data_IF_814501946877
#
_entry.id   IF_814501946877
#
_cell.length_a   1.000
_cell.length_b   1.000
_cell.length_c   1.000
_cell.angle_alpha   90.00
_cell.angle_beta   90.00
_cell.angle_gamma   90.00
#
_symmetry.space_group_name_H-M   'P 1'
#
loop_
_entity.id
_entity.type
_entity.pdbx_description
1 polymer ?
#
# COMPACT_ATOMS: atom_id res chain seq x y z
N UNK A 1 -16.32 55.32 33.09
CA UNK A 1 -15.71 53.81 33.44
C UNK A 1 -16.75 52.96 32.92
N UNK A 2 -16.40 52.45 31.27
CA UNK A 2 -17.41 51.46 30.78
C UNK A 2 -16.95 50.06 31.45
N UNK A 3 -18.17 49.51 32.00
CA UNK A 3 -17.88 48.58 32.56
C UNK A 3 -17.62 47.17 31.48
N UNK A 4 -16.17 46.86 31.71
CA UNK A 4 -15.85 45.31 30.90
C UNK A 4 -16.84 44.61 30.78
N UNK A 5 -17.30 44.32 29.74
CA UNK A 5 -18.53 43.38 29.36
C UNK A 5 -17.49 42.05 29.96
N UNK A 6 -18.05 41.11 30.93
CA UNK A 6 -17.86 39.89 31.59
C UNK A 6 -18.23 39.23 30.77
N UNK A 7 -17.70 38.32 30.39
CA UNK A 7 -18.09 37.14 29.31
C UNK A 7 -19.37 36.06 30.07
N UNK A 8 -20.09 36.04 29.60
CA UNK A 8 -21.21 34.80 30.57
C UNK A 8 -20.23 33.80 30.53
N UNK A 9 -21.17 32.97 31.82
CA UNK A 9 -20.88 31.46 32.00
C UNK A 9 -20.85 30.84 30.81
N UNK A 10 -21.66 30.59 29.92
CA UNK A 10 -22.59 30.42 28.46
C UNK A 10 -21.03 30.20 27.89
N UNK A 11 -20.08 31.73 27.45
CA UNK A 11 -19.05 32.02 26.33
C UNK A 11 -18.46 31.32 27.48
N UNK A 12 -17.68 31.51 28.72
CA UNK A 12 -16.20 30.35 29.00
C UNK A 12 -16.79 28.83 28.78
N UNK A 13 -17.74 28.26 28.82
CA UNK A 13 -17.89 27.47 28.51
C UNK A 13 -17.78 26.71 26.73
N UNK A 14 -18.72 27.66 26.17
CA UNK A 14 -18.40 27.60 24.75
C UNK A 14 -16.81 27.20 24.10
N UNK A 15 -16.19 28.67 24.93
CA UNK A 15 -14.91 28.57 24.19
C UNK A 15 -13.62 27.53 25.24
N UNK A 16 -14.32 27.10 26.18
CA UNK A 16 -13.78 26.16 26.47
C UNK A 16 -13.84 24.58 26.05
N UNK A 17 -15.35 24.25 25.50
CA UNK A 17 -15.73 22.99 24.34
C UNK A 17 -15.28 23.40 23.27
N UNK A 18 -15.22 24.80 22.46
CA UNK A 18 -14.05 24.67 21.18
C UNK A 18 -12.52 24.59 21.34
N UNK A 19 -12.05 25.05 22.58
CA UNK A 19 -10.87 24.60 22.56
C UNK A 19 -10.37 23.09 22.91
N UNK A 20 -11.32 22.54 23.40
CA UNK A 20 -10.96 20.98 23.73
C UNK A 20 -11.30 20.41 22.35
N UNK A 21 -12.77 20.31 21.69
CA UNK A 21 -13.12 19.93 20.18
C UNK A 21 -11.23 20.31 19.46
N UNK A 22 -11.33 21.35 19.16
CA UNK A 22 -9.88 21.95 18.23
C UNK A 22 -8.99 21.05 18.47
N UNK A 23 -8.46 20.28 19.67
CA UNK A 23 -7.61 19.46 19.96
C UNK A 23 -7.42 18.38 19.51
N UNK A 24 -8.94 17.86 19.35
CA UNK A 24 -9.48 16.34 18.76
C UNK A 24 -9.29 16.30 17.19
N UNK A 25 -7.83 15.36 17.04
CA UNK A 25 -7.76 14.87 15.94
C UNK A 25 -8.53 13.44 15.26
N UNK A 26 -8.85 13.55 14.61
CA UNK A 26 -9.22 11.66 13.98
C UNK A 26 -9.13 11.48 12.19
N UNK A 27 -8.51 12.67 11.36
CA UNK A 27 -7.97 12.11 10.57
C UNK A 27 -7.47 12.66 9.80
N UNK A 28 -6.40 13.11 9.16
CA UNK A 28 -6.51 14.17 8.08
C UNK A 28 -5.01 13.77 7.04
N UNK A 29 -4.83 14.59 5.64
CA UNK A 29 -4.12 14.04 4.91
C UNK A 29 -2.59 14.29 5.29
N UNK A 30 -1.83 13.15 4.93
CA UNK A 30 -0.50 13.39 5.38
C UNK A 30 0.81 13.17 4.14
N UNK A 31 1.71 13.81 4.09
CA UNK A 31 2.75 13.34 2.50
C UNK A 31 3.97 12.90 3.12
N UNK A 32 4.41 11.39 2.78
CA UNK A 32 5.57 11.18 3.57
C UNK A 32 6.92 11.80 3.37
N UNK A 33 7.62 11.85 4.51
CA UNK A 33 8.97 12.86 4.49
C UNK A 33 10.18 11.88 4.75
N UNK A 34 10.15 10.48 5.26
CA UNK A 34 10.83 9.59 5.36
C UNK A 34 10.33 8.37 4.58
N UNK A 35 11.01 7.58 4.09
CA UNK A 35 10.37 6.33 3.60
C UNK A 35 10.32 5.16 4.36
N UNK A 36 9.65 4.03 4.55
CA UNK A 36 8.87 3.28 5.58
C UNK A 36 10.32 2.32 5.82
N UNK A 37 10.20 2.45 7.43
CA UNK A 37 12.23 1.91 7.80
C UNK A 37 11.74 0.12 8.11
N UNK A 38 12.67 -0.74 8.53
CA UNK A 38 12.14 -1.82 9.02
C UNK A 38 11.42 -2.31 9.51
N UNK A 39 11.01 -1.00 10.81
CA UNK A 39 9.76 -1.18 11.77
C UNK A 39 8.50 -0.97 11.27
N UNK A 40 8.36 -1.12 10.02
CA UNK A 40 7.01 -0.57 8.97
C UNK A 40 6.42 0.62 9.99
N UNK A 41 6.99 2.05 10.16
CA UNK A 41 6.78 3.28 10.40
C UNK A 41 7.45 4.24 9.15
N UNK A 42 6.72 5.37 8.95
CA UNK A 42 7.14 6.40 8.04
C UNK A 42 6.98 7.71 9.11
N UNK A 43 7.66 8.50 8.28
CA UNK A 43 7.74 10.02 8.73
C UNK A 43 6.63 10.67 7.60
N UNK A 44 5.66 11.24 8.31
CA UNK A 44 4.62 11.98 7.73
C UNK A 44 4.52 13.17 8.22
N UNK A 45 4.61 14.21 7.28
CA UNK A 45 4.22 15.62 7.01
C UNK A 45 2.79 15.63 6.77
N UNK A 46 1.80 16.59 8.24
CA UNK A 46 0.70 16.84 7.83
C UNK A 46 0.41 17.66 6.50
N UNK A 47 -0.72 17.35 6.14
CA UNK A 47 -0.59 18.24 4.58
C UNK A 47 -1.55 19.50 4.98
N UNK A 48 -2.17 19.54 6.00
CA UNK A 48 -2.79 20.72 6.47
C UNK A 48 -2.08 21.78 6.91
N UNK A 49 -2.52 22.91 7.09
CA UNK A 49 -1.52 24.01 8.00
C UNK A 49 -2.40 24.57 9.54
N UNK A 50 -1.63 24.84 10.27
CA UNK A 50 -2.21 24.80 11.94
C UNK A 50 -2.15 26.35 11.79
N UNK A 51 -3.45 26.99 11.86
CA UNK A 51 -3.40 28.59 12.12
C UNK A 51 -3.03 28.94 13.61
N UNK A 52 -2.14 29.75 13.79
CA UNK A 52 -1.51 30.21 15.06
C UNK A 52 -2.42 31.62 15.68
N UNK A 53 -2.87 31.69 16.75
CA UNK A 53 -3.25 32.87 17.44
C UNK A 53 -3.03 34.09 16.79
N UNK A 54 -2.38 33.93 15.78
CA UNK A 54 -2.33 35.60 14.84
C UNK A 54 -2.57 35.54 13.74
N UNK A 55 -3.22 34.41 13.55
CA UNK A 55 -3.99 34.02 12.36
C UNK A 55 -2.98 33.60 11.28
N UNK A 56 -1.74 33.57 11.41
CA UNK A 56 -0.33 32.39 10.51
C UNK A 56 -0.34 31.41 10.54
N UNK A 57 -0.58 30.88 9.03
CA UNK A 57 -0.40 29.50 8.77
C UNK A 57 0.73 29.14 8.45
N UNK A 58 1.03 28.01 9.98
CA UNK A 58 2.15 27.42 9.86
C UNK A 58 2.11 25.71 9.67
N UNK A 59 3.37 25.42 8.92
CA UNK A 59 3.06 23.95 9.05
C UNK A 59 3.07 22.91 10.07
N UNK A 60 2.29 21.51 10.24
CA UNK A 60 2.35 21.08 11.69
C UNK A 60 3.96 20.31 11.60
N UNK A 61 3.84 19.99 12.78
CA UNK A 61 4.92 19.29 13.12
C UNK A 61 5.25 17.83 12.34
N UNK A 62 6.09 16.79 11.64
CA UNK A 62 6.36 16.19 11.12
C UNK A 62 6.00 15.16 12.52
N UNK A 63 5.41 13.84 11.91
CA UNK A 63 5.13 12.68 12.70
C UNK A 63 5.68 11.60 12.51
N UNK A 64 6.25 10.52 13.11
CA UNK A 64 6.63 9.17 12.32
C UNK A 64 5.11 8.56 13.28
N UNK A 65 4.98 7.45 12.24
CA UNK A 65 4.00 6.41 12.76
C UNK A 65 3.77 5.38 12.12
N UNK A 66 3.01 4.22 12.41
CA UNK A 66 3.41 2.88 11.75
C UNK A 66 2.59 3.18 10.80
N UNK A 67 2.47 2.32 9.23
CA UNK A 67 1.65 2.06 8.02
C UNK A 67 0.90 0.67 8.54
N UNK A 68 -0.29 1.29 8.41
CA UNK A 68 -1.61 -0.12 8.01
C UNK A 68 -1.77 -0.43 7.05
N UNK A 69 -1.18 -1.65 6.32
CA UNK A 69 -1.76 -1.97 5.14
C UNK A 69 -3.04 -3.22 5.46
N UNK A 70 -3.81 -3.10 3.98
CA UNK A 70 -5.28 -4.07 4.62
C UNK A 70 -4.14 -5.43 4.72
N UNK A 71 -5.15 -6.39 5.99
CA UNK A 71 -4.28 -7.48 5.92
C UNK A 71 -5.93 -8.54 6.62
N UNK A 72 -5.74 -9.83 6.04
CA UNK A 72 -6.80 -10.23 7.01
C UNK A 72 -6.74 -11.90 6.18
N UNK A 73 -7.50 -12.70 7.22
CA UNK A 73 -7.26 -14.11 7.10
C UNK A 73 -5.68 -14.76 6.50
N UNK A 74 -4.94 -14.17 6.95
CA UNK A 74 -3.39 -15.07 6.96
C UNK A 74 -3.10 -13.94 5.02
N UNK A 75 -3.84 -13.25 4.94
CA UNK A 75 -3.64 -12.06 3.26
C UNK A 75 -3.06 -10.97 3.71
N UNK A 76 -2.34 -10.36 2.80
CA UNK A 76 -1.69 -8.64 2.92
C UNK A 76 -1.41 -8.45 1.62
N UNK A 77 -2.09 -7.22 1.56
CA UNK A 77 -1.64 -6.08 0.26
C UNK A 77 -1.02 -4.94 0.66
N UNK A 78 0.71 -5.60 0.63
CA UNK A 78 1.29 -4.54 0.45
C UNK A 78 2.11 -3.66 -0.28
N UNK A 79 2.46 -2.51 -0.28
CA UNK A 79 3.76 -2.18 -0.99
C UNK A 79 4.42 -1.30 -0.51
N UNK A 80 5.76 -0.80 -0.77
CA UNK A 80 6.90 0.05 -0.61
C UNK A 80 6.04 1.64 -0.38
N UNK A 81 6.19 2.35 0.56
CA UNK A 81 5.94 4.10 0.84
C UNK A 81 7.35 4.51 0.48
N UNK A 82 7.39 5.57 -0.57
CA UNK A 82 8.87 6.35 -0.50
C UNK A 82 7.89 7.59 -0.20
N UNK A 83 9.05 8.47 -0.02
CA UNK A 83 9.40 10.22 0.11
C UNK A 83 8.62 10.62 -0.98
N UNK A 84 6.90 11.79 -0.37
CA UNK A 84 6.38 12.30 -1.58
C UNK A 84 4.80 11.63 -1.46
N UNK A 85 4.84 10.18 -1.01
CA UNK A 85 3.90 9.48 -1.21
C UNK A 85 2.55 10.32 -0.30
N UNK A 86 0.83 10.05 -0.79
CA UNK A 86 0.20 10.73 0.05
C UNK A 86 -0.29 9.10 0.64
N UNK A 87 -0.45 9.75 2.03
CA UNK A 87 -1.39 8.86 2.83
C UNK A 87 -2.61 9.49 4.03
N UNK A 88 -3.64 8.77 4.27
CA UNK A 88 -4.26 9.15 5.31
C UNK A 88 -3.76 9.61 6.74
N UNK A 89 -3.84 10.18 7.43
CA UNK A 89 -3.24 10.34 8.80
C UNK A 89 -4.51 9.48 9.66
N UNK A 90 -5.27 8.69 10.43
CA UNK A 90 -5.84 8.40 11.39
C UNK A 90 -5.16 8.03 12.88
N UNK A 91 -5.91 9.01 13.65
CA UNK A 91 -5.56 9.27 14.92
C UNK A 91 -6.42 8.20 15.34
N UNK A 92 -6.07 7.21 16.37
CA UNK A 92 -6.85 6.31 17.22
C UNK A 92 -7.74 7.12 18.25
N UNK A 93 -8.79 6.51 18.96
CA UNK A 93 -9.39 6.50 20.23
C UNK A 93 -8.93 6.82 20.81
N UNK A 94 -7.87 5.83 21.34
CA UNK A 94 -7.20 5.12 21.99
C UNK A 94 -5.64 4.70 22.24
N UNK A 95 -5.06 4.82 23.23
CA UNK A 95 -3.54 4.36 23.08
C UNK A 95 -3.31 2.87 22.75
N UNK A 96 -3.02 2.95 21.46
CA UNK A 96 -3.06 1.26 21.00
C UNK A 96 -1.54 0.53 20.97
N UNK A 97 -0.55 1.22 21.72
CA UNK A 97 1.03 0.90 21.08
C UNK A 97 0.78 -0.26 21.76
N UNK A 98 0.96 -0.51 23.35
CA UNK A 98 0.32 -1.82 23.52
C UNK A 98 0.23 -3.07 22.96
N UNK A 99 -1.46 -3.13 22.22
CA UNK A 99 -1.41 -4.22 21.25
C UNK A 99 -0.26 -4.16 19.94
N UNK A 100 0.05 -2.59 19.33
CA UNK A 100 0.73 -2.85 18.63
C UNK A 100 1.80 -3.77 18.61
N UNK A 101 2.53 -3.61 19.90
CA UNK A 101 3.56 -4.18 20.37
C UNK A 101 3.59 -6.04 20.45
N UNK A 102 2.55 -6.19 20.99
CA UNK A 102 1.84 -7.58 21.79
C UNK A 102 0.77 -8.07 21.04
N UNK A 103 0.14 -7.69 20.37
CA UNK A 103 -0.85 -8.49 20.16
C UNK A 103 -2.46 -8.74 20.94
N UNK A 104 -3.25 -9.30 20.45
CA UNK A 104 -4.10 -9.71 21.40
C UNK A 104 -4.94 -8.97 21.97
N UNK A 105 -5.58 -9.40 23.05
CA UNK A 105 -5.84 -8.33 24.27
C UNK A 105 -5.77 -7.20 25.35
N UNK A 106 -5.66 -6.19 25.29
CA UNK A 106 -4.67 -5.57 26.20
C UNK A 106 -5.38 -4.19 26.88
N UNK A 107 -4.71 -4.12 28.29
CA UNK A 107 -5.28 -3.46 29.13
C UNK A 107 -5.36 -2.05 28.66
N UNK A 108 -6.39 -1.43 29.19
CA UNK A 108 -6.30 0.36 28.75
C UNK A 108 -5.32 0.84 29.60
N UNK A 109 -4.49 1.95 29.15
CA UNK A 109 -3.38 2.32 29.94
C UNK A 109 -4.15 4.39 30.48
N UNK A 110 -5.06 4.52 29.93
CA UNK A 110 -6.06 5.32 30.53
C UNK A 110 -5.72 6.80 29.90
N UNK A 111 -4.28 7.00 28.88
CA UNK A 111 -3.86 8.28 28.41
C UNK A 111 -3.70 8.19 26.98
N UNK A 112 -4.28 9.09 26.44
CA UNK A 112 -4.06 9.67 24.74
C UNK A 112 -5.42 8.80 24.36
N UNK A 113 -5.56 9.92 23.04
CA UNK A 113 -6.36 9.32 22.24
C UNK A 113 -6.63 10.28 21.25
N UNK A 114 -7.04 10.46 19.93
CA UNK A 114 -7.77 11.31 19.06
C UNK A 114 -5.83 12.48 18.80
N UNK A 115 -4.86 12.05 19.02
CA UNK A 115 -3.77 12.33 19.20
C UNK A 115 -2.88 11.96 18.11
N UNK A 116 -1.88 12.66 17.00
CA UNK A 116 -0.76 12.59 15.85
C UNK A 116 0.15 10.96 16.74
N UNK A 117 0.41 11.06 17.85
CA UNK A 117 1.35 10.07 18.35
C UNK A 117 0.80 8.65 18.70
N UNK A 118 -0.76 8.82 18.61
CA UNK A 118 -1.03 7.45 18.47
C UNK A 118 -2.10 7.07 17.38
N UNK A 119 -1.49 7.99 16.02
CA UNK A 119 -2.02 7.40 14.78
C UNK A 119 -1.55 6.72 14.18
N UNK A 120 -1.78 6.29 12.73
CA UNK A 120 -1.63 5.40 11.72
C UNK A 120 -1.62 5.90 10.27
N UNK A 121 -0.48 5.55 9.60
CA UNK A 121 -0.70 5.68 8.24
C UNK A 121 -1.19 5.39 7.68
N UNK A 122 -2.31 5.02 6.79
CA UNK A 122 -3.23 4.59 5.24
C UNK A 122 -2.82 4.84 4.03
N UNK A 123 -1.99 3.99 3.78
CA UNK A 123 -2.02 4.43 2.15
C UNK A 123 -3.35 4.24 1.02
N UNK A 124 -4.54 4.76 1.75
CA UNK A 124 -6.00 4.40 0.70
C UNK A 124 -6.73 5.93 -0.11
N UNK A 125 -5.88 6.80 0.00
CA UNK A 125 -6.46 7.82 -0.84
C UNK A 125 -5.25 8.71 -1.55
N UNK A 126 -5.64 9.30 -2.89
CA UNK A 126 -4.01 10.59 -2.89
C UNK A 126 -5.18 11.61 -3.14
N UNK A 127 -4.51 12.80 -3.25
CA UNK A 127 -5.14 14.55 -3.65
C UNK A 127 -5.61 14.31 -5.22
N UNK A 128 -6.19 14.95 -5.52
CA UNK A 128 -6.94 14.92 -7.11
C UNK A 128 -5.58 14.66 -8.38
N UNK A 129 -4.32 15.73 -8.26
CA UNK A 129 -3.22 15.85 -8.99
C UNK A 129 -2.61 14.48 -8.77
N UNK A 130 -2.38 13.70 -7.89
CA UNK A 130 -2.25 12.45 -7.77
C UNK A 130 -2.46 11.48 -7.79
N UNK A 131 -3.75 11.28 -7.89
CA UNK A 131 -4.78 9.95 -7.90
C UNK A 131 -4.46 9.54 -9.18
N UNK A 132 -4.84 8.22 -8.93
CA UNK A 132 -4.52 7.38 -10.39
C UNK A 132 -6.07 7.76 -11.42
N UNK A 133 -5.70 7.54 -12.62
CA UNK A 133 -6.61 7.73 -13.26
C UNK A 133 -7.34 6.64 -13.64
N UNK A 134 -9.05 7.08 -13.42
CA UNK A 134 -10.23 6.85 -13.31
C UNK A 134 -10.08 5.18 -14.45
N UNK A 135 -10.58 3.92 -13.63
CA UNK A 135 -10.08 2.38 -15.04
C UNK A 135 -11.10 2.79 -16.01
N UNK A 136 -10.54 2.39 -17.23
CA UNK A 136 -11.58 1.96 -18.56
C UNK A 136 -12.48 0.89 -18.24
N UNK A 137 -14.04 1.23 -18.78
CA UNK A 137 -15.42 0.51 -18.58
C UNK A 137 -14.77 -1.03 -18.51
N UNK A 138 -13.69 -1.63 -19.27
CA UNK A 138 -13.19 -3.39 -19.49
C UNK A 138 -12.73 -3.39 -18.05
N UNK A 139 -12.54 -2.64 -17.45
CA UNK A 139 -11.78 -2.68 -15.82
C UNK A 139 -12.32 -2.91 -14.67
N UNK A 140 -12.25 -4.17 -14.16
CA UNK A 140 -12.82 -4.39 -12.93
C UNK A 140 -12.06 -4.18 -11.95
N UNK A 141 -10.98 -4.23 -11.91
CA UNK A 141 -9.65 -3.99 -11.00
C UNK A 141 -8.36 -3.73 -11.47
N UNK A 142 -7.44 -3.01 -11.19
CA UNK A 142 -5.72 -2.77 -11.24
C UNK A 142 -5.41 -2.91 -10.06
N UNK A 143 -4.32 -3.84 -10.42
CA UNK A 143 -3.06 -3.72 -8.90
C UNK A 143 -1.66 -3.22 -9.51
N UNK A 144 -1.04 -2.67 -9.64
CA UNK A 144 0.25 -2.37 -9.90
C UNK A 144 0.91 -1.05 -9.61
N UNK A 145 2.15 -0.52 -10.13
CA UNK A 145 2.94 0.77 -10.29
C UNK A 145 1.55 1.72 -10.52
N UNK A 146 1.88 2.91 -10.20
CA UNK A 146 1.09 4.32 -10.64
C UNK A 146 1.69 5.03 -12.08
N UNK A 147 2.94 4.40 -12.24
CA UNK A 147 3.50 5.04 -13.53
C UNK A 147 3.03 3.97 -14.70
N UNK A 148 2.61 2.96 -14.36
CA UNK A 148 1.42 1.58 -15.29
C UNK A 148 2.50 0.67 -15.92
N UNK A 149 3.95 0.49 -15.46
CA UNK A 149 5.23 -0.53 -15.79
C UNK A 149 4.50 -1.60 -15.78
N UNK A 150 4.47 -1.74 -14.35
CA UNK A 150 4.34 -3.10 -14.20
C UNK A 150 2.45 -3.17 -13.24
N UNK A 151 1.55 -3.87 -13.76
CA UNK A 151 0.26 -4.37 -13.59
C UNK A 151 -0.39 -5.88 -13.67
N UNK A 152 -0.99 -5.80 -12.78
CA UNK A 152 -1.53 -6.71 -12.74
C UNK A 152 -3.51 -6.61 -13.31
N UNK A 153 -4.25 -6.51 -14.09
CA UNK A 153 -5.52 -5.96 -14.50
C UNK A 153 -6.80 -7.35 -14.70
N UNK A 154 -7.68 -6.76 -14.21
CA UNK A 154 -8.73 -8.31 -14.13
C UNK A 154 -9.75 -7.44 -15.00
N UNK A 155 -9.89 -7.92 -15.93
CA UNK A 155 -10.69 -7.49 -17.10
C UNK A 155 -12.52 -7.82 -16.18
N UNK A 156 -13.47 -6.81 -16.53
CA UNK A 156 -15.27 -7.03 -16.26
C UNK A 156 -15.25 -8.54 -17.06
N UNK A 157 -14.77 -8.90 -18.12
CA UNK A 157 -15.19 -10.26 -18.93
C UNK A 157 -14.50 -11.69 -18.39
N UNK A 158 -14.10 -11.46 -16.82
CA UNK A 158 -13.19 -12.77 -16.08
C UNK A 158 -11.51 -12.79 -16.47
N UNK A 159 -10.95 -12.11 -17.55
CA UNK A 159 -9.99 -12.07 -18.04
C UNK A 159 -8.96 -11.82 -17.06
N UNK A 160 -7.69 -11.71 -16.84
CA UNK A 160 -6.35 -11.57 -16.42
C UNK A 160 -5.26 -11.21 -16.87
N UNK A 161 -4.67 -10.11 -16.79
CA UNK A 161 -4.12 -9.74 -17.83
C UNK A 161 -2.78 -9.27 -17.20
N UNK A 162 -1.37 -9.86 -17.19
CA UNK A 162 -0.30 -9.25 -16.59
C UNK A 162 0.64 -8.65 -17.37
N UNK A 163 0.64 -6.98 -17.26
CA UNK A 163 1.37 -6.16 -18.03
C UNK A 163 2.72 -5.88 -17.24
N UNK A 164 3.77 -5.39 -18.01
CA UNK A 164 5.54 -5.62 -17.73
C UNK A 164 6.48 -6.02 -18.68
N UNK A 165 7.50 -5.61 -18.34
CA UNK A 165 8.86 -5.75 -19.49
C UNK A 165 9.43 -7.23 -18.65
N UNK A 166 8.71 -7.08 -17.41
CA UNK A 166 9.83 -8.47 -17.01
C UNK A 166 8.32 -9.16 -16.22
N UNK A 167 7.91 -9.89 -16.64
CA UNK A 167 6.45 -10.85 -15.74
C UNK A 167 7.39 -11.90 -15.65
N UNK A 168 7.71 -11.92 -15.09
CA UNK A 168 8.68 -13.50 -14.20
C UNK A 168 7.44 -14.14 -13.53
N UNK A 169 6.83 -15.13 -14.45
CA UNK A 169 6.06 -16.10 -13.83
C UNK A 169 6.68 -17.29 -13.08
N UNK A 170 6.26 -17.35 -11.58
CA UNK A 170 7.10 -18.61 -11.20
C UNK A 170 6.18 -19.66 -10.88
N UNK A 171 6.49 -20.48 -12.07
CA UNK A 171 5.88 -21.76 -12.10
C UNK A 171 5.98 -22.59 -10.56
N UNK A 172 4.63 -22.93 -10.20
CA UNK A 172 4.60 -23.73 -9.31
C UNK A 172 5.51 -25.44 -9.59
N UNK A 173 5.89 -26.26 -8.86
CA UNK A 173 6.27 -27.45 -8.91
C UNK A 173 5.47 -28.53 -10.11
N UNK A 174 3.70 -28.35 -10.39
CA UNK A 174 3.34 -28.60 -11.69
C UNK A 174 4.15 -28.16 -12.88
N UNK A 175 4.45 -27.19 -13.06
CA UNK A 175 4.10 -26.42 -14.13
C UNK A 175 5.89 -26.59 -14.96
N UNK A 176 6.56 -26.11 -13.71
CA UNK A 176 8.29 -26.75 -14.03
C UNK A 176 8.62 -28.27 -14.12
N UNK A 177 6.92 -29.30 -13.72
CA UNK A 177 7.64 -30.29 -13.98
C UNK A 177 7.17 -30.91 -15.91
N UNK A 178 5.81 -30.21 -15.56
CA UNK A 178 5.34 -30.25 -17.41
C UNK A 178 6.05 -29.28 -18.71
N UNK A 179 6.53 -28.64 -18.75
CA UNK A 179 8.03 -27.91 -19.13
C UNK A 179 9.12 -28.74 -18.89
N UNK A 180 9.57 -29.36 -17.88
CA UNK A 180 10.75 -30.08 -18.23
C UNK A 180 10.13 -32.22 -18.93
N UNK A 181 9.27 -32.08 -18.69
CA UNK A 181 8.55 -33.54 -19.25
C UNK A 181 8.21 -33.37 -20.92
N UNK A 182 7.63 -31.45 -21.16
CA UNK A 182 7.59 -31.40 -22.70
C UNK A 182 8.65 -31.57 -23.53
N UNK A 183 9.95 -30.63 -22.67
CA UNK A 183 11.43 -30.68 -23.17
C UNK A 183 11.71 -32.12 -23.36
N UNK A 184 11.85 -33.04 -22.57
CA UNK A 184 12.60 -34.26 -22.61
C UNK A 184 11.57 -34.85 -23.92
N UNK A 185 10.34 -34.78 -24.47
CA UNK A 185 9.05 -35.09 -24.93
C UNK A 185 9.85 -34.94 -26.60
N UNK A 186 9.97 -33.24 -26.65
CA UNK A 186 10.89 -32.58 -27.58
C UNK A 186 12.13 -33.28 -28.54
N UNK A 187 13.28 -33.47 -27.54
CA UNK A 187 14.20 -33.63 -27.49
C UNK A 187 14.07 -35.31 -27.82
N UNK A 188 13.37 -36.14 -27.44
CA UNK A 188 13.05 -37.83 -27.97
C UNK A 188 12.75 -37.44 -29.17
N UNK A 189 11.88 -36.60 -29.48
CA UNK A 189 10.91 -36.91 -30.65
C UNK A 189 11.99 -37.07 -32.15
N UNK A 190 11.74 -38.12 -32.67
CA UNK A 190 12.26 -38.29 -34.19
C UNK A 190 11.42 -38.00 -35.45
N UNK A 191 11.41 -36.86 -35.96
CA UNK A 191 11.13 -36.19 -36.82
C UNK A 191 10.73 -37.24 -38.25
N UNK A 192 9.79 -37.84 -38.75
CA UNK A 192 10.02 -38.22 -39.96
C UNK A 192 10.25 -37.46 -41.15
N UNK A 193 11.26 -37.74 -42.11
CA UNK A 193 11.72 -37.14 -43.60
C UNK A 193 10.82 -36.41 -44.37
N UNK A 194 10.76 -35.04 -44.53
CA UNK A 194 10.35 -34.22 -45.35
C UNK A 194 8.87 -33.93 -44.92
N UNK A 195 8.24 -34.25 -43.47
CA UNK A 195 7.23 -33.75 -43.03
C UNK A 195 7.27 -32.18 -42.14
N UNK A 196 8.39 -31.46 -42.91
CA UNK A 196 8.87 -30.42 -42.12
C UNK A 196 8.78 -30.29 -40.13
N UNK A 197 8.47 -31.69 -39.67
CA UNK A 197 8.39 -31.87 -38.02
C UNK A 197 10.54 -31.49 -37.98
N UNK A 198 11.15 -31.55 -38.44
CA UNK A 198 12.58 -31.25 -38.14
C UNK A 198 12.83 -29.81 -37.82
N UNK A 199 12.17 -28.57 -38.63
CA UNK A 199 12.06 -27.46 -38.44
C UNK A 199 11.63 -26.97 -37.56
N UNK A 200 10.01 -27.93 -37.25
CA UNK A 200 9.24 -27.81 -36.09
C UNK A 200 10.16 -28.20 -34.41
N UNK A 201 10.57 -29.20 -34.15
CA UNK A 201 11.60 -29.83 -33.47
C UNK A 201 12.88 -28.75 -33.04
N UNK A 202 13.12 -27.98 -33.95
CA UNK A 202 14.24 -26.87 -33.65
C UNK A 202 14.03 -25.87 -33.38
N UNK A 203 12.96 -25.10 -33.52
CA UNK A 203 11.62 -24.30 -33.61
C UNK A 203 11.50 -24.45 -31.89
N UNK A 204 10.92 -25.35 -31.66
CA UNK A 204 10.57 -25.83 -30.00
C UNK A 204 11.55 -26.00 -28.88
N UNK A 205 12.31 -26.45 -29.49
CA UNK A 205 14.09 -26.25 -28.72
C UNK A 205 14.65 -25.41 -28.10
N UNK A 206 14.31 -24.24 -29.15
CA UNK A 206 14.79 -23.13 -29.54
C UNK A 206 14.30 -22.07 -28.02
N UNK A 207 12.55 -22.49 -28.37
CA UNK A 207 11.61 -21.91 -27.48
C UNK A 207 11.83 -22.16 -26.11
N UNK A 208 11.82 -23.32 -25.87
CA UNK A 208 12.29 -24.20 -24.26
C UNK A 208 13.63 -23.59 -23.83
N UNK A 209 14.58 -23.53 -24.46
CA UNK A 209 16.34 -22.70 -24.34
C UNK A 209 16.09 -21.41 -23.60
N UNK A 210 15.02 -20.69 -24.45
CA UNK A 210 14.61 -19.25 -23.92
C UNK A 210 13.58 -18.77 -22.20
N UNK A 211 12.93 -20.11 -22.72
CA UNK A 211 12.34 -20.37 -21.12
C UNK A 211 12.93 -21.27 -20.01
N UNK A 212 13.82 -21.07 -19.07
CA UNK A 212 14.45 -21.62 -18.06
C UNK A 212 13.63 -22.06 -17.07
N UNK A 213 13.33 -22.90 -16.67
CA UNK A 213 13.03 -23.34 -15.61
C UNK A 213 13.45 -22.88 -14.44
N UNK A 214 13.21 -21.60 -13.82
CA UNK A 214 13.76 -21.23 -12.80
C UNK A 214 12.99 -21.39 -11.43
N UNK A 215 13.22 -22.79 -11.44
CA UNK A 215 12.86 -23.25 -9.48
C UNK A 215 14.09 -23.86 -9.16
N UNK A 216 14.45 -22.36 -8.53
CA UNK A 216 15.41 -22.36 -6.85
C UNK A 216 14.33 -22.75 -5.64
N UNK A 217 15.06 -23.61 -5.29
CA UNK A 217 13.73 -23.23 -3.82
C UNK A 217 14.16 -21.63 -3.08
N UNK A 218 13.12 -21.24 -2.72
CA UNK A 218 12.78 -19.88 -2.32
C UNK A 218 13.71 -19.78 -0.75
N UNK A 219 14.66 -19.11 -0.50
CA UNK A 219 14.41 -19.42 1.09
C UNK A 219 13.52 -19.34 1.81
N UNK A 220 13.33 -19.80 3.38
CA UNK A 220 12.01 -19.27 3.94
C UNK A 220 12.46 -17.97 4.67
N UNK A 221 11.71 -17.66 5.00
CA UNK A 221 11.44 -16.06 5.60
C UNK A 221 12.56 -16.10 6.69
#
# INVERSE_FOLDING_TARGET
MSGADQPSAIDVHRVAIAATLARFQCSFPGIVTSAEGPDGRVGVQPAIMIATKAGQQIPAKPITIPVAWPSWGGIAIQGKLGVGDEVIVECMDRNWLSWLQSGGVVPYTGTGGHQAGYAVAKPVQSSTPNRPSPLPASVALRIGRKDSLTTIVLGVDGSITLQGTDVALTAGAGLSQFLTTLQLGVSAWVPVPNDGGAALKVALAAWLALTPPTGGPVPPP
#
